data_IF_905745318156
#
_entry.id   IF_905745318156
#
_cell.length_a   1.000
_cell.length_b   1.000
_cell.length_c   1.000
_cell.angle_alpha   90.00
_cell.angle_beta   90.00
_cell.angle_gamma   90.00
#
_symmetry.space_group_name_H-M   'P 1'
#
loop_
_entity.id
_entity.type
_entity.pdbx_description
1 polymer ?
#
# COMPACT_ATOMS: atom_id res chain seq x y z
N UNK A 1 -12.51 0.46 -58.88
CA UNK A 1 -12.86 0.29 -57.57
C UNK A 1 -14.31 0.57 -56.70
N UNK A 2 -15.03 -0.98 -56.94
CA UNK A 2 -16.05 -0.57 -56.83
C UNK A 2 -16.30 -0.10 -55.17
N UNK A 3 -17.34 0.91 -55.28
CA UNK A 3 -18.19 1.17 -53.94
C UNK A 3 -18.48 0.52 -52.49
N UNK A 4 -18.53 -0.78 -52.74
CA UNK A 4 -18.35 -1.64 -51.80
C UNK A 4 -17.29 -1.65 -51.19
N UNK A 5 -16.06 -1.84 -51.90
CA UNK A 5 -14.68 -2.00 -51.65
C UNK A 5 -14.29 -0.97 -50.58
N UNK A 6 -14.83 -0.06 -51.30
CA UNK A 6 -14.47 1.55 -50.23
C UNK A 6 -14.97 1.52 -48.66
N UNK A 7 -16.11 1.32 -48.61
CA UNK A 7 -17.25 0.72 -47.19
C UNK A 7 -16.28 -0.14 -46.57
N UNK A 8 -15.98 -1.19 -47.22
CA UNK A 8 -15.37 -2.05 -46.37
C UNK A 8 -14.36 -1.82 -46.24
N UNK A 9 -13.48 -1.25 -46.80
CA UNK A 9 -11.80 -0.87 -46.12
C UNK A 9 -12.34 0.61 -44.97
N UNK A 10 -12.55 1.33 -45.15
CA UNK A 10 -14.02 2.45 -44.21
C UNK A 10 -13.97 1.93 -42.68
N UNK A 11 -14.65 0.47 -43.05
CA UNK A 11 -15.29 -0.23 -41.37
C UNK A 11 -13.97 -0.80 -40.98
N UNK A 12 -13.11 -1.72 -41.66
CA UNK A 12 -12.27 -2.06 -41.37
C UNK A 12 -11.02 -1.67 -40.69
N UNK A 13 -11.10 0.10 -41.20
CA UNK A 13 -9.90 0.90 -40.54
C UNK A 13 -10.27 1.26 -39.04
N UNK A 14 -11.77 1.61 -39.13
CA UNK A 14 -12.41 1.78 -37.88
C UNK A 14 -12.45 1.02 -36.61
N UNK A 15 -12.68 -0.48 -37.16
CA UNK A 15 -12.97 -1.21 -36.37
C UNK A 15 -11.28 -1.85 -35.42
N UNK A 16 -10.19 -1.54 -36.13
CA UNK A 16 -9.06 -1.49 -35.80
C UNK A 16 -8.58 0.01 -34.90
N UNK A 17 -8.99 0.59 -34.92
CA UNK A 17 -8.78 1.77 -34.29
C UNK A 17 -9.75 1.76 -33.25
N UNK A 18 -10.54 1.57 -33.14
CA UNK A 18 -11.69 1.22 -32.20
C UNK A 18 -11.00 0.01 -31.53
N UNK A 19 -10.52 -1.08 -31.98
CA UNK A 19 -9.45 -2.13 -31.08
C UNK A 19 -8.48 -1.96 -30.81
N UNK A 20 -7.77 -0.73 -31.10
CA UNK A 20 -6.38 0.25 -30.55
C UNK A 20 -6.88 0.87 -29.39
N UNK A 21 -7.88 1.53 -29.17
CA UNK A 21 -7.84 2.17 -28.31
C UNK A 21 -8.93 1.59 -26.84
N UNK A 22 -9.60 0.44 -27.01
CA UNK A 22 -9.98 -0.50 -26.29
C UNK A 22 -8.50 -0.59 -25.41
N UNK A 23 -7.70 -1.36 -26.45
CA UNK A 23 -6.56 -1.88 -25.83
C UNK A 23 -5.91 -0.97 -24.92
N UNK A 24 -5.90 0.15 -25.23
CA UNK A 24 -4.87 1.29 -24.68
C UNK A 24 -5.63 1.72 -23.50
N UNK A 25 -6.98 1.61 -23.23
CA UNK A 25 -7.75 1.87 -22.54
C UNK A 25 -7.79 0.55 -21.08
N UNK A 26 -7.82 -0.61 -21.80
CA UNK A 26 -7.51 -1.55 -21.15
C UNK A 26 -6.24 -1.79 -20.28
N UNK A 27 -5.21 -1.45 -21.28
CA UNK A 27 -3.74 -1.30 -20.74
C UNK A 27 -3.47 -0.52 -19.55
N UNK A 28 -4.38 1.35 -19.82
CA UNK A 28 -4.20 2.28 -18.69
C UNK A 28 -5.13 1.54 -17.52
N UNK A 29 -6.12 1.17 -17.69
CA UNK A 29 -7.01 0.74 -16.38
C UNK A 29 -5.97 -0.38 -15.72
N UNK A 30 -5.51 -1.45 -16.46
CA UNK A 30 -4.39 -2.20 -15.72
C UNK A 30 -3.16 -1.43 -14.82
N UNK A 31 -2.67 -0.28 -15.85
CA UNK A 31 -1.66 0.36 -15.24
C UNK A 31 -1.99 1.01 -13.87
N UNK A 32 -2.99 1.62 -14.05
CA UNK A 32 -3.81 2.52 -13.19
C UNK A 32 -4.27 1.31 -11.93
N UNK A 33 -4.92 0.40 -11.97
CA UNK A 33 -5.40 -0.41 -11.16
C UNK A 33 -3.91 -1.21 -10.25
N UNK A 34 -2.61 -1.42 -11.02
CA UNK A 34 -1.23 -2.29 -10.30
C UNK A 34 -0.54 -0.73 -9.70
N UNK A 35 -0.91 0.52 -10.31
CA UNK A 35 -0.44 1.97 -9.96
C UNK A 35 -1.11 2.57 -8.85
N UNK A 36 -2.17 2.40 -8.82
CA UNK A 36 -3.28 3.09 -7.71
C UNK A 36 -2.74 2.58 -6.44
N UNK A 37 -3.22 4.25 -5.47
CA UNK A 37 -3.38 3.66 -3.90
C UNK A 37 -4.16 2.45 -3.42
N UNK A 38 -5.37 2.22 -4.29
CA UNK A 38 -6.17 1.17 -4.32
C UNK A 38 -5.90 -0.57 -4.59
N UNK A 39 -4.87 -0.78 -4.94
CA UNK A 39 -3.84 -1.79 -5.35
C UNK A 39 -3.59 -2.54 -3.93
N UNK A 40 -2.97 -1.61 -3.61
CA UNK A 40 -2.41 -1.61 -1.86
C UNK A 40 -3.29 -1.80 -1.22
N UNK A 41 -4.68 -1.18 -1.30
CA UNK A 41 -5.30 -1.07 -0.65
C UNK A 41 -6.47 -2.83 -0.18
N UNK A 42 -5.45 -3.76 1.25
CA UNK A 42 -5.79 -4.19 1.43
C UNK A 42 -4.21 -5.40 1.35
N UNK A 43 -3.20 -5.02 0.73
CA UNK A 43 -2.07 -5.46 0.47
C UNK A 43 -1.30 -5.87 1.82
N UNK A 44 -1.29 -7.57 2.40
CA UNK A 44 -0.39 -7.62 3.68
C UNK A 44 0.61 -7.81 3.21
N UNK A 45 1.89 -7.57 4.04
CA UNK A 45 3.07 -7.96 3.78
C UNK A 45 3.52 -9.02 5.38
N UNK A 46 4.07 -9.83 5.21
CA UNK A 46 5.01 -9.89 6.27
C UNK A 46 6.31 -9.35 6.33
N UNK A 47 6.31 -8.45 8.15
CA UNK A 47 7.83 -7.55 8.64
C UNK A 47 8.39 -8.49 8.96
N UNK A 48 9.73 -8.57 8.49
CA UNK A 48 10.73 -8.98 9.30
C UNK A 48 11.67 -7.97 9.89
N UNK A 49 11.22 -8.49 10.96
CA UNK A 49 11.23 -7.43 12.45
C UNK A 49 12.37 -8.15 13.26
N UNK A 50 13.24 -7.35 14.03
CA UNK A 50 14.09 -8.10 15.16
C UNK A 50 13.70 -8.73 16.03
N UNK A 51 13.62 -9.61 16.76
CA UNK A 51 13.01 -9.98 18.05
C UNK A 51 12.87 -9.26 19.11
N UNK A 52 13.59 -8.28 19.57
CA UNK A 52 13.31 -7.34 20.53
C UNK A 52 12.49 -6.56 20.24
N UNK A 53 12.20 -6.01 18.89
CA UNK A 53 11.39 -5.00 18.58
C UNK A 53 9.67 -5.81 17.92
N UNK A 54 9.53 -7.28 17.82
CA UNK A 54 8.16 -7.97 17.69
C UNK A 54 8.21 -7.53 19.15
N UNK A 55 8.77 -8.03 20.56
CA UNK A 55 8.45 -8.33 21.41
C UNK A 55 8.12 -6.91 22.37
N UNK A 56 8.55 -5.84 21.70
CA UNK A 56 7.89 -4.21 22.18
C UNK A 56 6.69 -3.73 21.42
N UNK A 57 6.60 -4.61 20.33
CA UNK A 57 5.21 -4.22 19.48
C UNK A 57 4.00 -4.80 20.30
N UNK A 58 4.80 -6.20 20.59
CA UNK A 58 3.29 -7.29 21.30
C UNK A 58 2.96 -6.32 22.44
N UNK A 59 4.10 -5.74 23.30
CA UNK A 59 3.44 -5.08 24.66
C UNK A 59 2.94 -3.86 24.99
N UNK A 60 3.09 -3.22 23.57
CA UNK A 60 2.42 -2.03 23.29
C UNK A 60 1.08 -2.42 23.13
N UNK A 61 0.78 -3.10 22.26
CA UNK A 61 -1.06 -3.55 22.34
C UNK A 61 -0.94 -4.85 21.52
N UNK A 62 -1.99 -5.36 22.26
CA UNK A 62 -2.93 -6.02 21.15
C UNK A 62 -3.51 -6.52 20.17
N UNK A 63 -4.11 -4.86 20.04
CA UNK A 63 -5.09 -4.36 19.20
C UNK A 63 -3.93 -4.00 18.00
N UNK A 64 -4.70 -4.35 16.81
CA UNK A 64 -3.21 -3.68 15.50
C UNK A 64 -3.26 -2.17 15.90
N UNK A 65 -1.88 -1.93 15.31
CA UNK A 65 -1.44 -0.56 15.55
C UNK A 65 -1.41 0.17 14.02
N UNK A 66 -2.35 1.16 14.02
CA UNK A 66 -2.28 1.70 12.63
C UNK A 66 -1.14 3.10 12.65
N UNK A 67 0.01 3.24 12.11
CA UNK A 67 0.81 3.29 11.17
C UNK A 67 0.42 4.63 9.98
N UNK A 68 1.09 6.00 9.24
CA UNK A 68 0.91 6.47 8.48
C UNK A 68 2.30 7.07 8.09
N UNK A 69 2.89 7.19 7.60
CA UNK A 69 3.84 7.90 6.46
C UNK A 69 3.08 8.71 5.41
N UNK A 70 3.55 10.11 5.78
CA UNK A 70 3.27 11.38 4.71
C UNK A 70 4.59 12.14 5.15
N UNK A 71 3.87 13.47 4.26
CA UNK A 71 4.86 14.68 4.30
C UNK A 71 5.07 15.05 5.82
N UNK A 72 4.70 14.68 6.72
CA UNK A 72 4.73 14.74 8.66
C UNK A 72 5.69 14.03 9.43
N UNK A 73 5.74 13.66 8.61
CA UNK A 73 6.71 12.35 9.25
C UNK A 73 5.76 10.96 9.24
N UNK A 74 6.25 9.30 10.25
CA UNK A 74 5.29 9.02 10.35
C UNK A 74 4.55 8.97 12.25
N UNK A 75 3.43 8.84 12.05
CA UNK A 75 2.44 8.99 13.29
C UNK A 75 1.60 7.54 13.14
N UNK A 76 1.45 7.27 14.44
CA UNK A 76 1.08 6.08 15.24
C UNK A 76 -0.24 6.54 16.10
N UNK A 77 -1.35 5.33 15.91
CA UNK A 77 -2.59 5.30 16.38
C UNK A 77 -2.63 4.36 17.01
N UNK A 78 -2.26 3.95 18.47
CA UNK A 78 -2.40 2.59 19.35
C UNK A 78 -3.93 2.80 20.08
N UNK A 79 -4.88 1.65 19.54
CA UNK A 79 -6.24 1.60 20.35
C UNK A 79 -6.83 2.71 19.82
N UNK A 80 -7.60 3.32 20.85
CA UNK A 80 -8.28 4.45 21.03
C UNK A 80 -7.88 5.65 21.07
N UNK A 81 -6.58 5.61 21.42
CA UNK A 81 -5.93 7.16 21.73
C UNK A 81 -5.71 7.88 20.18
N UNK A 82 -5.89 9.12 20.52
CA UNK A 82 -5.54 10.02 18.92
C UNK A 82 -4.13 9.53 18.66
N UNK A 83 -4.23 9.78 16.94
CA UNK A 83 -2.74 9.86 16.54
C UNK A 83 -1.82 10.61 16.79
N UNK A 84 -0.48 9.96 17.39
CA UNK A 84 0.20 10.98 17.87
C UNK A 84 1.50 10.68 16.99
N UNK A 85 2.68 11.77 16.66
CA UNK A 85 3.87 11.75 15.41
C UNK A 85 4.99 10.71 16.63
N UNK A 86 5.75 9.89 16.10
CA UNK A 86 6.70 8.82 16.43
C UNK A 86 7.64 9.58 17.40
N UNK A 87 8.09 11.00 17.06
CA UNK A 87 8.53 11.71 18.52
C UNK A 87 8.15 11.55 19.35
N UNK A 88 6.97 11.50 19.60
CA UNK A 88 5.92 11.81 20.78
C UNK A 88 6.13 10.50 21.35
N UNK A 89 6.77 9.06 20.96
CA UNK A 89 6.94 8.05 21.60
C UNK A 89 8.16 7.96 21.88
N UNK A 90 9.40 8.99 21.59
CA UNK A 90 10.67 9.05 22.02
C UNK A 90 10.73 8.62 23.40
N UNK A 91 11.81 7.89 23.87
CA UNK A 91 12.03 7.46 25.51
C UNK A 91 11.52 6.18 25.86
N UNK A 92 10.70 5.45 25.40
CA UNK A 92 10.11 3.72 25.27
C UNK A 92 10.69 3.14 24.45
N UNK A 93 11.60 1.95 24.70
CA UNK A 93 12.28 0.77 23.66
C UNK A 93 10.92 0.39 22.52
N UNK A 94 9.52 1.19 22.40
CA UNK A 94 8.70 0.98 21.86
C UNK A 94 8.83 1.69 20.40
N UNK A 95 9.44 2.71 20.89
CA UNK A 95 9.67 4.02 19.57
C UNK A 95 11.36 3.27 18.61
N UNK A 96 11.88 2.41 18.87
CA UNK A 96 12.96 1.84 18.12
C UNK A 96 12.13 0.92 17.09
N UNK A 97 10.97 -0.06 17.66
CA UNK A 97 10.38 -0.82 17.01
C UNK A 97 9.32 -0.70 16.50
N UNK A 98 8.80 0.35 16.26
CA UNK A 98 7.40 1.38 15.62
C UNK A 98 8.70 2.06 14.17
N UNK A 99 9.76 2.42 14.64
CA UNK A 99 10.95 3.02 13.51
C UNK A 99 10.94 1.96 12.76
N UNK A 100 11.71 0.98 12.91
CA UNK A 100 11.99 -0.34 12.25
C UNK A 100 10.36 -0.98 11.71
N UNK A 101 9.43 -1.17 12.12
CA UNK A 101 8.23 -1.30 11.56
C UNK A 101 7.90 -0.29 10.82
N UNK A 102 8.04 1.01 10.79
CA UNK A 102 7.81 1.71 9.56
C UNK A 102 8.83 2.17 8.53
N UNK A 103 10.14 1.92 8.85
CA UNK A 103 11.32 1.84 7.73
C UNK A 103 10.96 0.46 6.94
N UNK A 104 10.74 -1.10 7.46
CA UNK A 104 9.81 -2.11 6.78
C UNK A 104 9.09 -1.55 5.85
N UNK A 105 8.08 -1.15 6.25
CA UNK A 105 6.80 -0.69 5.84
C UNK A 105 7.04 0.48 4.22
N UNK A 106 7.77 1.18 4.83
CA UNK A 106 8.43 2.17 3.69
C UNK A 106 8.78 1.46 2.55
N UNK A 107 10.13 0.57 3.01
CA UNK A 107 10.91 -0.13 2.27
C UNK A 107 9.67 -1.05 0.73
N UNK A 108 8.77 -1.56 1.61
CA UNK A 108 7.72 -2.22 0.82
C UNK A 108 7.11 -1.24 0.08
N UNK A 109 6.16 -0.34 0.16
CA UNK A 109 5.08 0.39 -0.25
C UNK A 109 5.88 1.79 -0.76
N UNK A 110 6.60 2.33 -0.18
CA UNK A 110 7.50 3.85 -0.67
C UNK A 110 7.35 4.65 0.33
N UNK A 111 7.24 5.98 0.10
CA UNK A 111 7.41 7.26 0.93
C UNK A 111 6.30 7.87 1.36
N UNK A 112 4.62 7.40 0.66
CA UNK A 112 3.79 7.82 1.32
C UNK A 112 2.85 6.24 1.55
N UNK A 113 1.85 5.80 2.78
CA UNK A 113 1.27 5.08 2.87
C UNK A 113 0.57 5.13 4.23
N UNK A 114 -0.29 4.45 4.33
CA UNK A 114 -1.39 4.40 5.61
C UNK A 114 -1.38 2.37 6.16
N UNK A 115 -1.18 2.10 7.29
CA UNK A 115 -0.84 0.62 7.76
C UNK A 115 -1.39 -0.10 8.18
N UNK A 116 -1.99 -0.60 8.85
CA UNK A 116 -2.25 -1.58 10.24
C UNK A 116 -1.30 -2.74 10.41
N UNK A 117 -0.55 -2.32 11.51
CA UNK A 117 0.47 -3.26 11.99
C UNK A 117 0.32 -4.07 13.28
N UNK A 118 0.56 -5.63 13.05
CA UNK A 118 -0.55 -6.56 13.93
C UNK A 118 0.96 -7.71 14.49
N UNK A 119 1.41 -7.43 15.77
CA UNK A 119 1.87 -8.60 16.21
C UNK A 119 1.27 -9.59 16.41
N UNK A 120 1.56 -11.16 15.84
CA UNK A 120 0.93 -12.48 16.19
C UNK A 120 1.56 -13.03 17.55
N UNK A 121 0.99 -13.65 18.30
CA UNK A 121 1.54 -14.40 18.96
C UNK A 121 2.59 -15.29 18.76
N UNK A 122 2.61 -16.05 17.65
CA UNK A 122 3.31 -16.96 16.96
C UNK A 122 5.15 -16.08 16.41
N UNK A 123 4.97 -14.38 17.22
CA UNK A 123 6.34 -13.80 17.03
C UNK A 123 6.08 -13.42 15.52
N UNK A 124 5.48 -13.82 14.73
CA UNK A 124 5.57 -12.51 13.24
C UNK A 124 4.73 -11.50 13.14
N UNK A 125 5.33 -10.65 12.78
CA UNK A 125 4.22 -9.50 12.23
C UNK A 125 3.70 -9.02 10.83
N UNK A 126 2.59 -9.00 10.75
CA UNK A 126 2.17 -8.42 9.38
C UNK A 126 2.28 -6.72 9.42
N UNK A 127 1.81 -6.28 8.49
CA UNK A 127 1.17 -4.87 7.61
C UNK A 127 0.18 -4.96 7.24
N UNK A 128 -0.91 -4.26 7.07
CA UNK A 128 -1.83 -4.65 5.79
C UNK A 128 -2.07 -2.47 5.63
N UNK A 129 -1.67 -2.99 4.46
CA UNK A 129 -2.05 -1.46 3.17
C UNK A 129 -3.24 -1.18 3.53
N UNK A 130 -3.55 0.38 3.59
CA UNK A 130 -4.68 0.54 3.69
C UNK A 130 -4.77 1.97 2.91
N UNK A 131 -3.88 2.62 2.45
CA UNK A 131 -4.06 3.36 1.40
C UNK A 131 -2.84 4.27 1.21
#
# INVERSE_FOLDING_TARGET
MSGAVIWVLVFLVIALIALVVVWYLARRVKTDLDNGPTAAAGARALLELTPASVASLRGLSAEPILLKQGEGGVRVQIEHRPMLPLMAFVGKDVSSALAEAAGRVSEQWGPEWVALVTARDDGSVSAQRLA
#
